data_IF_410966450251
#
_entry.id   IF_410966450251
#
_cell.length_a   1.000
_cell.length_b   1.000
_cell.length_c   1.000
_cell.angle_alpha   90.00
_cell.angle_beta   90.00
_cell.angle_gamma   90.00
#
_symmetry.space_group_name_H-M   'P 1'
#
loop_
_entity.id
_entity.type
_entity.pdbx_description
1 polymer ?
#
# COMPACT_ATOMS: atom_id res chain seq x y z
N UNK A 1 16.75 9.34 -13.03
CA UNK A 1 15.29 9.10 -12.66
C UNK A 1 15.06 7.66 -13.22
N UNK A 2 13.81 7.09 -12.89
CA UNK A 2 13.69 5.73 -13.31
C UNK A 2 11.78 5.80 -13.57
N UNK A 3 11.60 4.60 -14.13
CA UNK A 3 10.07 4.59 -14.05
C UNK A 3 9.95 3.08 -13.13
N UNK A 4 8.54 3.17 -12.38
CA UNK A 4 8.43 1.90 -11.58
C UNK A 4 7.17 1.07 -12.34
N UNK A 5 7.37 -0.36 -12.79
CA UNK A 5 6.49 -1.17 -13.15
C UNK A 5 5.82 -2.09 -12.13
N UNK A 6 4.67 -2.35 -12.07
CA UNK A 6 4.18 -2.88 -11.12
C UNK A 6 2.33 -2.74 -11.49
N UNK A 7 1.91 -4.18 -10.30
CA UNK A 7 1.96 -4.49 -9.93
C UNK A 7 1.27 -5.84 -9.56
N UNK A 8 1.35 -6.66 -8.57
CA UNK A 8 0.06 -7.68 -8.34
C UNK A 8 -0.59 -7.48 -7.12
N UNK A 9 -1.59 -8.44 -6.97
CA UNK A 9 -2.98 -8.13 -5.82
C UNK A 9 -2.63 -9.62 -5.30
N UNK A 10 -1.95 -10.08 -4.47
CA UNK A 10 -2.36 -11.57 -4.15
C UNK A 10 -2.32 -11.19 -2.51
N UNK A 11 -3.70 -12.36 -2.29
CA UNK A 11 -4.65 -12.09 -1.07
C UNK A 11 -3.69 -13.17 -0.08
N UNK A 12 -3.50 -13.02 1.50
CA UNK A 12 -2.76 -14.11 2.00
C UNK A 12 -1.57 -14.59 1.62
N UNK A 13 -0.47 -13.98 0.57
CA UNK A 13 0.74 -13.74 0.05
C UNK A 13 1.48 -13.02 0.66
N UNK A 14 2.44 -13.75 1.74
CA UNK A 14 3.02 -13.26 2.59
C UNK A 14 4.61 -13.43 2.09
N UNK A 15 4.90 -13.73 1.45
CA UNK A 15 6.09 -14.31 0.70
C UNK A 15 6.80 -12.95 0.24
N UNK A 16 8.08 -12.82 0.27
CA UNK A 16 8.74 -11.87 0.01
C UNK A 16 10.30 -12.27 -1.26
N UNK A 17 9.70 -13.53 -1.40
CA UNK A 17 10.82 -13.80 -2.97
C UNK A 17 10.41 -13.41 -4.03
N UNK A 18 11.17 -12.73 -4.70
CA UNK A 18 10.67 -12.58 -5.72
C UNK A 18 10.81 -14.07 -7.06
N UNK A 19 9.17 -13.74 -7.88
CA UNK A 19 8.98 -14.80 -8.75
C UNK A 19 9.09 -14.59 -9.77
N UNK A 20 9.70 -15.38 -10.80
CA UNK A 20 9.38 -15.45 -12.16
C UNK A 20 7.55 -14.82 -12.70
N UNK A 21 7.12 -15.69 -12.41
CA UNK A 21 5.83 -15.72 -12.68
C UNK A 21 5.12 -14.44 -12.35
N UNK A 22 5.47 -13.86 -11.86
CA UNK A 22 4.73 -12.46 -11.30
C UNK A 22 6.08 -11.42 -11.64
N UNK A 23 7.32 -11.72 -11.93
CA UNK A 23 7.48 -10.54 -13.31
C UNK A 23 7.31 -10.86 -14.46
N UNK A 24 6.83 -11.73 -14.97
CA UNK A 24 6.19 -11.84 -16.64
C UNK A 24 4.77 -11.31 -16.43
N UNK A 25 3.82 -11.58 -15.17
CA UNK A 25 3.09 -10.91 -15.10
C UNK A 25 2.84 -9.71 -15.18
N UNK A 26 3.61 -8.72 -14.36
CA UNK A 26 3.41 -7.22 -14.82
C UNK A 26 4.33 -6.92 -16.08
N UNK A 27 4.94 -7.37 -16.54
CA UNK A 27 5.74 -6.95 -17.72
C UNK A 27 4.75 -7.19 -18.79
N UNK A 28 4.31 -8.44 -18.94
CA UNK A 28 3.14 -8.41 -19.79
C UNK A 28 1.97 -6.94 -19.97
N UNK A 29 1.21 -6.81 -18.95
CA UNK A 29 0.52 -5.99 -18.34
C UNK A 29 1.32 -4.78 -18.56
N UNK A 30 2.56 -4.32 -18.47
CA UNK A 30 2.88 -3.15 -18.66
C UNK A 30 3.09 -2.86 -20.17
N UNK A 31 3.66 -3.77 -20.89
CA UNK A 31 3.77 -4.09 -22.84
C UNK A 31 2.76 -3.48 -23.31
N UNK A 32 1.21 -4.41 -22.37
CA UNK A 32 -0.18 -3.95 -23.22
C UNK A 32 -0.29 -2.93 -23.33
N UNK A 33 -0.05 -1.57 -22.28
CA UNK A 33 0.15 -0.32 -22.26
C UNK A 33 0.99 0.57 -22.93
N UNK A 34 2.25 0.11 -22.34
CA UNK A 34 3.37 0.99 -23.37
C UNK A 34 4.11 -0.14 -24.25
N UNK A 35 4.06 -0.66 -25.31
CA UNK A 35 4.57 -1.51 -26.46
C UNK A 35 6.34 -1.26 -26.79
N UNK A 36 6.54 -0.11 -26.29
CA UNK A 36 7.68 0.32 -26.15
C UNK A 36 9.25 0.05 -25.19
N UNK A 37 8.24 -0.03 -24.41
CA UNK A 37 9.05 -1.00 -23.01
C UNK A 37 10.07 -2.17 -23.56
N UNK A 38 11.21 -1.51 -22.82
CA UNK A 38 12.49 -2.20 -23.40
C UNK A 38 12.71 -3.02 -22.06
N UNK A 39 12.91 -4.49 -22.19
CA UNK A 39 13.28 -5.33 -20.72
C UNK A 39 14.89 -5.30 -20.82
N UNK A 40 15.33 -4.75 -21.58
CA UNK A 40 16.97 -4.62 -21.18
C UNK A 40 17.57 -3.66 -20.73
N UNK A 41 16.41 -2.68 -20.14
CA UNK A 41 16.88 -1.69 -19.08
C UNK A 41 16.29 -1.69 -18.09
N UNK A 42 15.61 -2.27 -17.52
CA UNK A 42 15.38 -3.09 -16.62
C UNK A 42 16.48 -3.47 -15.44
N UNK A 43 16.66 -2.40 -14.11
CA UNK A 43 17.50 -2.09 -13.74
C UNK A 43 17.63 -2.62 -12.12
N UNK A 44 16.16 -2.99 -11.48
CA UNK A 44 15.90 -3.59 -10.51
C UNK A 44 14.56 -4.81 -9.92
N UNK A 45 14.51 -5.24 -8.99
CA UNK A 45 13.35 -5.90 -8.55
C UNK A 45 13.04 -5.60 -7.77
N UNK A 46 12.09 -5.37 -6.94
CA UNK A 46 11.85 -5.57 -5.13
C UNK A 46 9.89 -6.16 -4.99
N UNK A 47 10.03 -6.76 -3.62
CA UNK A 47 8.96 -7.25 -3.40
C UNK A 47 8.37 -6.50 -2.11
N UNK A 48 7.50 -6.28 -1.97
CA UNK A 48 6.76 -5.91 -0.48
C UNK A 48 5.58 -6.16 -0.61
N UNK A 49 5.00 -6.21 0.80
CA UNK A 49 3.71 -6.55 1.42
C UNK A 49 2.60 -5.21 1.68
N UNK A 50 1.11 -5.12 1.45
CA UNK A 50 0.64 -4.06 1.62
C UNK A 50 -0.19 -4.80 2.52
N UNK A 51 -0.34 -3.61 3.74
CA UNK A 51 -0.78 -3.93 4.53
C UNK A 51 -2.44 -3.86 4.47
N UNK A 52 -3.05 -4.69 4.20
CA UNK A 52 -4.54 -4.68 4.05
C UNK A 52 -5.25 -5.77 4.94
N UNK A 53 -6.46 -4.74 5.07
CA UNK A 53 -7.62 -5.13 5.74
C UNK A 53 -8.66 -5.33 5.46
N UNK A 54 -10.08 -6.19 5.52
CA UNK A 54 -11.56 -6.02 4.77
C UNK A 54 -11.96 -4.18 5.23
N UNK A 55 -11.83 -4.02 5.87
CA UNK A 55 -11.66 -2.33 6.12
C UNK A 55 -10.48 -1.92 6.73
N UNK A 56 -10.13 -0.23 6.22
CA UNK A 56 -9.36 0.74 7.25
C UNK A 56 -9.76 0.84 8.43
N UNK A 57 -8.63 0.42 9.13
CA UNK A 57 -8.74 0.46 10.65
C UNK A 57 -8.58 2.28 11.05
N UNK A 58 -9.59 3.12 10.80
CA UNK A 58 -9.09 4.39 11.51
C UNK A 58 -9.94 4.54 12.52
N UNK A 59 -9.98 4.97 13.89
CA UNK A 59 -10.75 4.66 14.44
C UNK A 59 -9.73 5.07 16.42
N UNK A 60 -10.80 5.43 16.80
CA UNK A 60 -9.75 5.62 18.45
C UNK A 60 -10.77 4.80 19.65
N UNK A 61 -9.71 4.34 20.76
CA UNK A 61 -9.73 3.85 21.69
C UNK A 61 -9.04 3.91 22.83
N UNK A 62 -9.76 3.98 24.09
CA UNK A 62 -9.09 4.33 25.50
C UNK A 62 -8.31 2.56 26.28
N UNK A 63 -7.04 2.49 26.23
CA UNK A 63 -6.68 1.86 27.07
C UNK A 63 -5.95 2.02 28.37
N UNK A 64 -6.56 1.44 29.47
CA UNK A 64 -5.82 2.24 31.03
C UNK A 64 -5.50 3.20 30.67
N UNK A 65 -6.97 4.51 30.04
CA UNK A 65 -6.22 5.63 30.39
C UNK A 65 -5.75 6.46 29.24
N UNK A 66 -5.33 5.80 28.74
CA UNK A 66 -4.22 6.14 27.15
C UNK A 66 -5.24 6.29 26.27
N UNK A 67 -5.28 7.53 25.41
CA UNK A 67 -5.85 7.45 23.83
C UNK A 67 -4.90 7.04 22.85
N UNK A 68 -5.68 6.15 22.17
CA UNK A 68 -4.54 5.34 21.19
C UNK A 68 -5.68 5.74 19.75
N UNK A 69 -5.25 6.38 18.97
CA UNK A 69 -5.88 6.32 17.73
C UNK A 69 -5.03 5.43 16.49
N UNK A 70 -5.92 4.64 15.95
CA UNK A 70 -5.55 3.21 14.73
C UNK A 70 -5.83 4.31 13.67
N UNK A 71 -4.81 4.10 12.42
CA UNK A 71 -5.09 4.02 11.35
C UNK A 71 -3.56 3.86 10.38
N UNK A 72 -4.62 2.37 10.03
CA UNK A 72 -4.07 1.29 9.37
C UNK A 72 -4.81 0.62 8.37
N UNK A 73 -4.30 -0.29 7.73
CA UNK A 73 -4.83 -1.33 6.70
C UNK A 73 -5.72 -1.11 5.34
N UNK A 74 -4.52 0.23 4.61
CA UNK A 74 -5.16 0.87 3.86
C UNK A 74 -4.91 -0.21 2.44
N UNK A 75 -4.56 -1.07 2.30
CA UNK A 75 -3.84 -1.78 1.09
C UNK A 75 -3.25 -0.94 0.14
N UNK A 76 -3.69 -0.77 -0.83
CA UNK A 76 -2.96 -0.18 -2.09
C UNK A 76 -3.42 1.43 -1.77
N UNK A 77 -4.03 1.46 -1.46
CA UNK A 77 -4.94 2.98 -1.11
C UNK A 77 -4.18 3.87 -0.08
N UNK A 78 -3.15 3.89 0.50
CA UNK A 78 -2.89 4.47 1.21
C UNK A 78 -2.17 5.92 1.31
N UNK A 79 -1.66 6.16 0.37
CA UNK A 79 -1.30 7.74 -0.41
C UNK A 79 -2.23 8.35 -0.51
N UNK A 80 -3.50 7.86 -1.62
CA UNK A 80 -4.60 7.67 -1.95
C UNK A 80 -5.49 8.70 -0.91
N UNK A 81 -5.48 7.67 0.48
CA UNK A 81 -6.09 8.41 1.38
C UNK A 81 -5.62 8.88 2.72
N UNK A 82 -4.43 9.35 2.41
CA UNK A 82 -3.54 9.69 3.62
C UNK A 82 -3.79 11.56 4.14
N UNK A 83 -4.35 12.24 3.28
CA UNK A 83 -4.96 13.31 3.42
C UNK A 83 -6.20 13.37 4.31
N UNK A 84 -6.97 12.73 3.84
CA UNK A 84 -8.24 12.51 4.21
C UNK A 84 -8.34 11.85 5.97
N UNK A 85 -7.41 10.61 6.09
CA UNK A 85 -6.87 10.01 7.00
C UNK A 85 -6.21 10.75 8.21
N UNK A 86 -5.35 11.68 7.78
CA UNK A 86 -4.57 12.67 8.82
C UNK A 86 -5.79 13.58 8.86
N UNK A 87 -6.58 14.43 8.53
CA UNK A 87 -7.46 14.95 8.66
C UNK A 87 -8.80 14.84 9.86
N UNK A 88 -9.04 13.24 9.83
CA UNK A 88 -9.64 12.93 10.56
C UNK A 88 -8.73 12.26 11.89
N UNK A 89 -7.58 11.66 12.17
CA UNK A 89 -7.03 11.50 12.97
C UNK A 89 -6.89 12.70 14.02
N UNK A 90 -6.69 14.00 13.09
CA UNK A 90 -6.52 15.12 13.93
C UNK A 90 -8.06 15.41 14.38
N UNK A 91 -8.92 15.23 13.76
CA UNK A 91 -10.55 15.84 14.15
C UNK A 91 -10.51 15.07 15.58
N UNK A 92 -10.58 13.32 15.11
CA UNK A 92 -10.22 12.99 17.03
C UNK A 92 -9.58 13.24 18.22
N UNK A 93 -8.48 13.76 17.68
CA UNK A 93 -7.60 14.02 19.02
C UNK A 93 -8.04 15.56 19.29
N UNK A 94 -8.21 15.99 18.76
CA UNK A 94 -8.91 17.59 19.31
C UNK A 94 -9.91 17.43 19.93
N UNK A 95 -11.16 16.56 19.53
CA UNK A 95 -12.30 16.08 20.42
C UNK A 95 -12.16 15.19 21.53
N UNK A 96 -11.08 14.55 21.72
CA UNK A 96 -10.71 13.68 23.04
C UNK A 96 -9.49 14.75 23.87
N UNK A 97 -9.29 15.51 23.62
CA UNK A 97 -8.39 16.58 24.40
C UNK A 97 -9.33 18.04 25.55
N UNK A 98 -10.54 18.19 24.71
CA UNK A 98 -11.30 18.87 25.52
C UNK A 98 -12.34 18.72 26.67
#
# INVERSE_FOLDING_TARGET
DCTVLGGTAQSDDWSLDLRDSDRETILQKCEAVWPELDRSKIIGESVGLRPSRSEVRLESEKVDGTLIIHNYGHGGAGVTLSWGCADEVTRMLSSKMT
#
